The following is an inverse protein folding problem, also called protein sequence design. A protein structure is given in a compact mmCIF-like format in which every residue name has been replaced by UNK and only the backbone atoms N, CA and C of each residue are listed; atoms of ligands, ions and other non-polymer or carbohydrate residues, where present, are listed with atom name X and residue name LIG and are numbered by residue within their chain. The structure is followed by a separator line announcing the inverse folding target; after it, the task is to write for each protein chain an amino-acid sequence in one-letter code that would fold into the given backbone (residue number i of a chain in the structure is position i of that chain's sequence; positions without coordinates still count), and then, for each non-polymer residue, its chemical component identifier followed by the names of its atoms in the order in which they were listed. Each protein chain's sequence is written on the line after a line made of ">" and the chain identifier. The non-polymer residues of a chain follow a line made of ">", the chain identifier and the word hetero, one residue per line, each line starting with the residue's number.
data_IF_267099446775
#
_entry.id   IF_267099446775
#
_cell.length_a   1.000
_cell.length_b   1.000
_cell.length_c   1.000
_cell.angle_alpha   90.00
_cell.angle_beta   90.00
_cell.angle_gamma   90.00
#
_symmetry.space_group_name_H-M   'P 1'
#
loop_
_entity.id
_entity.type
_entity.pdbx_description
1 polymer ?
#
# COMPACT_ATOMS: atom_id res chain seq x y z
N UNK A 1 14.90 21.48 -24.02
CA UNK A 1 14.15 20.32 -25.07
C UNK A 1 13.23 20.12 -23.12
N UNK A 2 12.00 20.40 -23.97
CA UNK A 2 10.83 20.65 -22.64
C UNK A 2 10.09 19.27 -22.62
N UNK A 3 9.78 18.32 -22.00
CA UNK A 3 9.02 17.55 -21.71
C UNK A 3 7.69 18.12 -21.39
N UNK A 4 6.49 17.52 -22.06
CA UNK A 4 5.28 17.95 -21.67
C UNK A 4 4.51 17.28 -20.87
N UNK A 5 4.00 17.77 -19.85
CA UNK A 5 3.32 16.71 -19.08
C UNK A 5 1.62 17.11 -19.46
N UNK A 6 1.22 15.59 -19.60
CA UNK A 6 -0.04 16.13 -20.37
C UNK A 6 -1.23 15.79 -19.06
N UNK A 7 -0.95 15.31 -18.19
CA UNK A 7 -1.99 15.08 -16.71
C UNK A 7 -1.09 14.81 -15.45
N UNK A 8 -1.15 15.72 -14.28
CA UNK A 8 -0.41 14.90 -12.88
C UNK A 8 -1.82 13.97 -12.11
N UNK A 9 -1.79 13.84 -11.14
CA UNK A 9 -2.62 13.03 -10.17
C UNK A 9 -2.06 13.16 -9.19
N UNK A 10 -2.38 13.74 -8.30
CA UNK A 10 -2.18 13.41 -6.43
C UNK A 10 -3.26 12.98 -6.27
N UNK A 11 -3.22 11.48 -5.11
CA UNK A 11 -4.08 10.98 -4.53
C UNK A 11 -3.37 10.13 -3.36
N UNK A 12 -4.44 10.23 -2.04
CA UNK A 12 -3.73 9.80 -1.31
C UNK A 12 -3.96 7.65 -1.38
N UNK A 13 -3.58 7.18 -0.90
CA UNK A 13 -3.73 5.27 -0.64
C UNK A 13 -3.47 5.14 0.51
N UNK A 14 -4.11 4.37 0.85
CA UNK A 14 -3.62 3.38 1.84
C UNK A 14 -3.51 1.99 1.49
N UNK A 15 -2.75 1.48 1.93
CA UNK A 15 -2.48 -0.40 1.59
C UNK A 15 -2.39 -1.42 3.01
N UNK A 16 -3.09 -2.50 3.04
CA UNK A 16 -3.29 -3.26 3.92
C UNK A 16 -2.30 -4.50 3.54
N UNK A 17 -1.24 -5.02 4.45
CA UNK A 17 -0.08 -6.11 3.72
C UNK A 17 -0.01 -6.94 5.08
N UNK A 18 -0.10 -8.23 4.45
CA UNK A 18 0.28 -9.23 5.28
C UNK A 18 1.43 -10.08 4.99
N UNK A 19 2.26 -10.94 5.85
CA UNK A 19 2.96 -11.76 5.49
C UNK A 19 2.89 -12.67 4.28
N UNK A 20 3.67 -12.77 3.20
CA UNK A 20 3.40 -14.03 2.33
C UNK A 20 2.36 -12.82 0.71
N UNK A 21 1.69 -11.64 1.64
CA UNK A 21 0.61 -11.23 0.60
C UNK A 21 1.33 -9.58 0.17
N UNK A 22 2.13 -9.45 -0.95
CA UNK A 22 2.77 -8.14 -1.07
C UNK A 22 1.91 -7.63 -1.59
N UNK A 23 2.21 -5.97 -1.63
CA UNK A 23 1.49 -5.08 -2.25
C UNK A 23 2.10 -4.48 -3.44
N UNK A 24 1.91 -4.58 -5.16
CA UNK A 24 2.63 -3.98 -5.57
C UNK A 24 1.66 -3.11 -6.68
N UNK A 25 2.78 -2.26 -6.97
CA UNK A 25 3.02 -1.73 -8.04
C UNK A 25 3.49 -1.98 -9.56
N UNK A 26 2.96 -2.87 -10.07
CA UNK A 26 3.22 -3.62 -12.01
C UNK A 26 3.08 -2.87 -12.24
N UNK A 27 4.43 -2.18 -13.09
CA UNK A 27 4.48 -1.64 -14.24
C UNK A 27 3.11 -0.66 -14.63
N UNK A 28 2.68 0.58 -14.59
CA UNK A 28 1.73 1.41 -15.61
C UNK A 28 2.03 0.71 -16.91
N UNK A 29 0.91 0.21 -17.81
CA UNK A 29 1.29 0.01 -18.89
C UNK A 29 2.56 0.93 -19.66
N UNK A 30 2.81 -0.18 -20.37
CA UNK A 30 4.64 0.41 -20.65
C UNK A 30 4.16 1.11 -22.26
N UNK A 31 3.02 0.96 -22.49
CA UNK A 31 2.36 1.76 -23.35
C UNK A 31 1.79 3.62 -23.22
N UNK A 32 2.28 3.86 -22.43
CA UNK A 32 1.89 5.15 -21.92
C UNK A 32 3.30 5.49 -20.94
N UNK A 33 4.48 6.47 -21.26
CA UNK A 33 4.54 7.00 -20.79
C UNK A 33 4.28 8.32 -19.46
N UNK A 34 4.26 6.45 -18.17
CA UNK A 34 3.49 7.45 -17.07
C UNK A 34 4.60 7.12 -15.54
N UNK A 35 5.38 8.54 -14.93
CA UNK A 35 5.94 8.26 -14.51
C UNK A 35 5.11 8.73 -13.28
N UNK A 36 5.49 7.70 -11.93
CA UNK A 36 4.92 7.86 -10.34
C UNK A 36 6.06 7.75 -9.62
N UNK A 37 5.56 8.54 -8.17
CA UNK A 37 6.07 8.49 -7.13
C UNK A 37 5.12 8.11 -5.80
N UNK A 38 5.52 7.92 -4.90
CA UNK A 38 5.20 7.78 -3.28
C UNK A 38 6.00 8.10 -2.55
N UNK A 39 5.33 8.72 -1.60
CA UNK A 39 5.17 9.50 -0.36
C UNK A 39 5.02 8.48 0.72
N UNK A 40 5.45 7.81 1.73
CA UNK A 40 4.62 6.93 2.79
C UNK A 40 4.94 8.13 3.79
N UNK A 41 3.70 8.46 4.65
CA UNK A 41 3.60 9.20 5.70
C UNK A 41 3.72 8.52 7.09
N UNK A 42 2.79 7.69 7.10
CA UNK A 42 2.33 6.85 8.35
C UNK A 42 2.51 5.37 7.99
N UNK A 43 2.74 4.61 8.59
CA UNK A 43 3.10 3.05 8.75
C UNK A 43 2.18 2.24 10.01
N UNK A 44 1.30 1.82 10.13
CA UNK A 44 0.37 1.30 11.33
C UNK A 44 0.27 -0.33 11.35
N UNK A 45 1.27 -0.81 12.37
CA UNK A 45 1.08 -2.02 12.67
C UNK A 45 -0.49 -2.60 13.38
N UNK A 46 -1.19 -3.66 12.80
CA UNK A 46 -2.31 -3.96 13.39
C UNK A 46 -2.08 -6.03 13.72
N UNK A 47 -2.21 -6.08 15.19
CA UNK A 47 -1.49 -6.99 15.99
C UNK A 47 -2.73 -8.06 15.23
N UNK A 48 -2.15 -9.76 15.31
CA UNK A 48 -2.89 -10.37 15.13
C UNK A 48 -4.40 -10.34 16.00
N UNK A 49 -5.90 -10.84 15.57
CA UNK A 49 -7.10 -10.42 16.55
C UNK A 49 -6.73 -11.49 17.81
N UNK A 50 -5.98 -12.34 17.99
CA UNK A 50 -6.26 -13.17 18.88
C UNK A 50 -4.77 -14.27 19.15
N UNK A 51 -4.75 -14.95 19.74
CA UNK A 51 -3.87 -15.85 20.67
C UNK A 51 -3.78 -16.97 19.36
N UNK A 52 -5.10 -17.42 18.77
CA UNK A 52 -4.92 -18.54 17.84
C UNK A 52 -4.58 -17.92 16.79
N UNK A 53 -4.84 -16.77 15.97
CA UNK A 53 -4.25 -15.98 14.66
C UNK A 53 -2.77 -16.11 14.64
N UNK A 54 -2.05 -15.98 16.04
CA UNK A 54 -0.87 -16.10 16.19
C UNK A 54 0.07 -17.26 16.10
N UNK A 55 -0.78 -18.31 16.51
CA UNK A 55 -0.18 -20.07 16.72
C UNK A 55 -0.56 -20.35 14.59
N UNK A 56 -1.36 -19.43 14.36
CA UNK A 56 -1.80 -21.02 13.06
C UNK A 56 -0.71 -19.75 12.34
N UNK A 57 -0.13 -18.32 12.32
CA UNK A 57 0.85 -17.93 11.37
C UNK A 57 2.26 -18.79 12.37
N UNK A 58 2.56 -18.90 13.60
CA UNK A 58 3.94 -19.60 13.87
C UNK A 58 3.91 -21.04 13.22
N UNK A 59 2.75 -22.03 13.37
CA UNK A 59 2.85 -23.26 12.44
C UNK A 59 3.10 -23.07 11.21
N UNK A 60 2.95 -22.25 10.30
CA UNK A 60 2.89 -21.96 9.01
C UNK A 60 4.03 -21.99 8.42
N UNK A 61 4.80 -21.07 9.25
CA UNK A 61 6.54 -20.23 9.08
C UNK A 61 7.37 -21.10 10.18
N UNK A 62 6.47 -22.09 10.63
CA UNK A 62 7.58 -22.65 11.32
C UNK A 62 8.21 -22.13 12.46
N UNK A 63 7.60 -21.16 13.37
CA UNK A 63 8.56 -20.31 13.78
C UNK A 63 8.03 -20.90 15.49
N UNK A 64 9.27 -21.07 16.32
CA UNK A 64 8.76 -21.33 18.08
C UNK A 64 8.02 -20.95 18.52
N UNK A 65 6.58 -21.81 18.73
CA UNK A 65 5.81 -20.98 19.91
C UNK A 65 6.77 -20.44 21.52
N UNK A 66 8.04 -20.46 21.38
CA UNK A 66 8.76 -20.60 22.65
C UNK A 66 8.91 -19.00 22.84
N UNK A 67 8.66 -18.09 21.71
CA UNK A 67 8.72 -16.91 21.39
C UNK A 67 8.28 -15.67 22.13
N UNK A 68 8.55 -15.37 23.10
CA UNK A 68 7.60 -13.96 23.71
C UNK A 68 7.27 -12.43 23.35
N UNK A 69 8.45 -12.55 22.08
CA UNK A 69 8.21 -10.99 21.37
C UNK A 69 8.42 -11.29 19.54
N UNK A 70 8.02 -11.31 19.25
CA UNK A 70 7.76 -11.30 17.29
C UNK A 70 8.52 -9.99 17.25
N UNK A 71 9.08 -9.67 16.10
CA UNK A 71 9.64 -8.88 15.53
C UNK A 71 9.26 -8.65 14.17
N UNK A 72 7.98 -7.56 13.93
CA UNK A 72 7.09 -7.47 12.72
C UNK A 72 8.30 -6.16 12.03
N UNK A 73 8.59 -6.41 10.56
CA UNK A 73 9.23 -5.55 9.74
C UNK A 73 8.44 -5.77 8.44
N UNK A 74 8.10 -4.20 8.46
CA UNK A 74 7.56 -2.91 7.21
C UNK A 74 8.99 -3.27 6.27
N UNK A 75 8.65 -3.38 4.90
CA UNK A 75 9.72 -3.76 4.13
C UNK A 75 8.99 -3.01 2.72
N UNK A 76 10.19 -2.23 2.34
CA UNK A 76 9.75 -1.56 0.79
C UNK A 76 10.84 -2.07 0.40
N UNK A 77 10.74 -2.94 -1.30
CA UNK A 77 10.95 -3.45 -2.01
C UNK A 77 10.99 -2.80 -3.85
N UNK A 78 12.25 -1.80 -4.19
CA UNK A 78 12.01 -1.15 -5.48
C UNK A 78 13.49 -1.15 -5.59
N UNK A 79 13.18 -1.09 -7.25
CA UNK A 79 14.01 -0.69 -8.16
C UNK A 79 15.10 0.55 -8.12
N UNK A 80 16.13 -0.08 -7.41
CA UNK A 80 17.46 1.49 -7.61
C UNK A 80 18.02 1.57 -8.88
N UNK A 81 18.53 3.48 -8.45
CA UNK A 81 19.34 3.81 -9.76
C UNK A 81 20.43 2.79 -10.22
N UNK A 82 21.03 1.94 -9.58
CA UNK A 82 21.89 0.87 -9.92
C UNK A 82 21.23 -0.46 -10.38
N UNK A 83 20.01 -0.21 -11.22
CA UNK A 83 19.51 -1.25 -11.88
C UNK A 83 19.13 -2.64 -11.44
N UNK A 84 19.19 -2.50 -9.99
CA UNK A 84 19.17 -3.87 -8.73
C UNK A 84 17.95 -3.50 -8.18
N UNK A 85 16.93 -4.47 -7.71
CA UNK A 85 15.76 -4.43 -6.82
C UNK A 85 16.37 -4.47 -5.72
N UNK A 86 17.06 -3.53 -4.95
CA UNK A 86 16.70 -3.98 -2.89
C UNK A 86 15.72 -3.26 -2.48
N UNK A 87 15.85 -4.69 -0.82
CA UNK A 87 15.27 -4.41 -0.34
C UNK A 87 15.16 -3.61 0.91
N UNK A 88 14.42 -2.21 1.63
CA UNK A 88 14.75 -1.60 2.84
C UNK A 88 13.94 -1.79 3.73
N UNK A 89 14.39 -2.44 4.79
CA UNK A 89 13.04 -1.97 6.47
C UNK A 89 12.65 -0.58 6.79
N UNK A 90 11.56 -0.06 6.62
CA UNK A 90 11.41 1.11 6.62
C UNK A 90 10.32 1.27 8.35
N UNK A 91 9.87 0.19 8.85
CA UNK A 91 9.73 0.52 10.28
C UNK A 91 9.73 -1.26 10.64
N UNK A 92 10.13 -1.26 12.03
CA UNK A 92 9.56 -2.52 13.16
C UNK A 92 8.96 -2.53 14.72
N UNK A 93 8.02 -3.37 14.72
CA UNK A 93 6.99 -3.27 15.70
C UNK A 93 7.50 -4.62 16.20
N UNK A 94 7.42 -4.53 17.76
CA UNK A 94 7.10 -5.49 18.64
C UNK A 94 5.93 -6.13 19.13
N UNK A 95 5.61 -7.36 18.62
CA UNK A 95 4.72 -7.90 19.35
C UNK A 95 4.99 -9.00 20.29
N UNK A 96 4.64 -8.14 21.29
CA UNK A 96 4.64 -9.10 22.83
C UNK A 96 3.18 -10.21 23.13
N UNK A 97 3.64 -11.21 23.25
CA UNK A 97 2.60 -12.19 22.96
C UNK A 97 1.88 -12.11 24.71
N UNK A 98 2.07 -11.76 25.43
CA UNK A 98 1.93 -11.32 27.02
C UNK A 98 0.63 -9.79 26.54
N UNK A 99 0.72 -8.90 25.68
CA UNK A 99 0.26 -7.81 25.27
C UNK A 99 -1.60 -8.16 24.49
N UNK A 100 -0.99 -9.63 23.72
CA UNK A 100 -2.01 -10.16 22.97
C UNK A 100 -2.67 -10.98 23.97
N UNK A 101 -2.67 -11.98 24.61
CA UNK A 101 -3.37 -12.47 26.08
C UNK A 101 -3.91 -11.31 26.47
N UNK A 102 -3.64 -9.89 26.72
CA UNK A 102 -4.34 -9.38 28.15
C UNK A 102 -5.44 -7.85 27.19
N UNK A 103 -5.17 -8.10 25.91
CA UNK A 103 -5.75 -7.22 25.03
C UNK A 103 -7.60 -7.35 24.89
N UNK A 104 -7.91 -6.27 24.71
CA UNK A 104 -9.68 -6.43 24.46
C UNK A 104 -9.93 -6.36 23.10
N UNK A 105 -10.34 -6.94 22.32
CA UNK A 105 -10.58 -7.16 20.88
C UNK A 105 -11.99 -6.20 20.43
N UNK A 106 -11.74 -5.01 19.40
CA UNK A 106 -12.79 -4.56 19.24
C UNK A 106 -13.62 -4.99 17.70
N UNK A 107 -15.10 -5.03 17.51
CA UNK A 107 -15.66 -5.97 16.49
C UNK A 107 -16.05 -4.75 15.93
N UNK A 108 -15.96 -4.16 14.71
CA UNK A 108 -16.68 -3.05 13.96
C UNK A 108 -18.06 -3.98 13.54
N UNK A 109 -19.04 -3.13 13.91
CA UNK A 109 -20.60 -3.65 13.17
C UNK A 109 -19.92 -3.64 12.39
N UNK A 110 -20.98 -4.15 11.11
CA UNK A 110 -20.91 -4.55 10.02
C UNK A 110 -22.16 -3.01 9.56
N UNK A 111 -21.77 -1.79 8.55
CA UNK A 111 -22.06 -0.81 8.42
C UNK A 111 -22.98 -1.16 7.19
N UNK A 112 -24.25 -1.41 7.25
CA UNK A 112 -25.89 -1.39 6.47
C UNK A 112 -25.16 -0.27 5.74
N UNK A 113 -25.67 -1.21 4.51
CA UNK A 113 -25.28 0.03 2.98
C UNK A 113 -26.42 0.57 2.97
N UNK A 114 -26.60 1.68 3.02
CA UNK A 114 -28.35 2.46 3.17
C UNK A 114 -28.09 3.47 2.03
N UNK A 115 -28.65 2.94 0.73
CA UNK A 115 -28.63 3.69 -0.35
C UNK A 115 -28.82 4.92 -0.65
N UNK A 116 -28.16 5.63 -1.11
CA UNK A 116 -28.47 6.53 -1.98
C UNK A 116 -27.44 6.63 -3.50
N UNK A 117 -28.47 5.98 -4.54
CA UNK A 117 -28.93 6.90 -5.58
C UNK A 117 -29.03 8.24 -5.56
N UNK A 118 -28.14 9.30 -6.29
CA UNK A 118 -29.12 10.61 -6.93
C UNK A 118 -27.85 11.12 -7.21
N UNK A 119 -27.96 11.03 -9.10
CA UNK A 119 -27.32 12.01 -9.96
C UNK A 119 -26.60 13.34 -9.43
N UNK A 120 -25.41 13.20 -10.42
CA UNK A 120 -25.69 14.95 -11.24
C UNK A 120 -24.72 14.31 -12.65
N UNK A 121 -26.27 14.34 -13.66
CA UNK A 121 -25.57 14.25 -15.14
C UNK A 121 -24.86 15.43 -15.61
N UNK A 122 -23.36 16.04 -15.69
CA UNK A 122 -22.84 16.94 -16.31
C UNK A 122 -22.48 16.28 -17.44
N UNK A 123 -23.00 16.80 -18.84
CA UNK A 123 -22.10 16.99 -20.21
C UNK A 123 -20.91 17.98 -20.51
N UNK A 124 -19.99 17.71 -20.40
CA UNK A 124 -18.60 18.41 -20.38
C UNK A 124 -17.51 16.83 -21.61
N UNK A 125 -16.74 17.46 -22.46
CA UNK A 125 -16.07 16.64 -22.97
C UNK A 125 -15.08 16.13 -22.22
N UNK A 126 -14.58 15.11 -21.25
CA UNK A 126 -13.87 14.59 -21.35
C UNK A 126 -12.72 13.89 -22.44
N UNK A 127 -11.30 14.14 -21.99
CA UNK A 127 -10.51 13.95 -22.64
C UNK A 127 -10.92 11.86 -22.62
N UNK A 128 -10.31 11.61 -24.23
CA UNK A 128 -10.25 9.59 -24.07
C UNK A 128 -9.50 8.98 -23.62
N UNK A 129 -8.73 9.37 -22.47
CA UNK A 129 -8.19 8.26 -21.88
C UNK A 129 -8.14 8.29 -20.69
N UNK A 130 -9.47 7.90 -20.02
CA UNK A 130 -9.39 7.90 -18.50
C UNK A 130 -8.09 6.96 -17.89
N UNK A 131 -7.50 7.16 -17.27
CA UNK A 131 -6.32 6.68 -16.68
C UNK A 131 -6.84 5.76 -15.57
N UNK A 132 -7.98 5.76 -15.19
CA UNK A 132 -9.02 4.84 -14.34
C UNK A 132 -8.31 3.10 -13.99
N UNK A 133 -7.86 2.48 -15.71
CA UNK A 133 -7.39 1.04 -15.68
C UNK A 133 -6.56 0.86 -15.66
N UNK A 134 -5.66 2.26 -15.69
CA UNK A 134 -4.05 1.84 -15.70
C UNK A 134 -3.41 1.22 -14.56
N UNK A 135 -4.08 2.09 -13.53
CA UNK A 135 -3.41 2.08 -11.70
C UNK A 135 -3.71 0.62 -11.54
N UNK A 136 -2.52 -0.03 -10.02
CA UNK A 136 -3.46 -1.63 -9.53
C UNK A 136 -4.76 -0.92 -9.03
N UNK A 137 -5.55 -2.11 -9.49
CA UNK A 137 -7.12 -2.17 -8.62
C UNK A 137 -6.97 -1.18 -7.55
N UNK A 138 -7.06 -0.07 -6.89
CA UNK A 138 -7.69 0.21 -5.49
C UNK A 138 -8.41 -1.13 -4.70
N UNK A 139 -7.27 -1.93 -4.07
CA UNK A 139 -7.35 -2.63 -2.84
C UNK A 139 -7.65 -2.07 -1.62
N UNK A 140 -9.22 -1.40 -1.90
CA UNK A 140 -9.55 -1.05 -0.74
C UNK A 140 -9.44 -1.18 1.05
N UNK A 141 -8.30 -0.67 1.62
CA UNK A 141 -7.89 -0.93 2.87
C UNK A 141 -8.66 -1.61 3.71
N UNK A 142 -9.91 -1.32 3.66
CA UNK A 142 -10.44 -2.70 4.54
C UNK A 142 -11.10 -4.07 3.28
N UNK A 143 -10.69 -4.61 2.33
CA UNK A 143 -11.36 -5.81 1.83
C UNK A 143 -10.95 -7.19 2.40
N UNK A 144 -9.64 -6.72 3.26
CA UNK A 144 -9.00 -7.76 4.55
C UNK A 144 -8.34 -7.49 5.73
N UNK A 145 -8.81 -6.84 5.77
CA UNK A 145 -9.27 -6.54 7.21
C UNK A 145 -10.32 -7.05 8.09
N UNK A 146 -9.90 -7.67 9.09
CA UNK A 146 -10.88 -8.68 10.05
C UNK A 146 -11.94 -7.37 10.78
N UNK A 147 -12.67 -8.20 10.61
CA UNK A 147 -13.50 -7.18 11.32
C UNK A 147 -13.78 -7.16 12.76
N UNK A 148 -12.57 -7.87 13.58
CA UNK A 148 -12.10 -7.95 14.91
C UNK A 148 -10.78 -7.69 14.50
N UNK A 149 -10.66 -6.56 15.54
CA UNK A 149 -8.92 -6.36 15.46
C UNK A 149 -8.98 -5.49 16.75
N UNK A 150 -7.48 -5.54 17.43
CA UNK A 150 -7.04 -5.14 18.48
C UNK A 150 -6.66 -3.64 17.92
N UNK A 151 -6.82 -2.47 19.10
CA UNK A 151 -6.56 -1.21 18.67
C UNK A 151 -5.13 -0.98 18.84
N UNK A 152 -4.62 -0.35 18.03
CA UNK A 152 -3.24 0.17 17.72
C UNK A 152 -2.69 0.66 19.14
N UNK A 153 -1.42 0.84 19.88
CA UNK A 153 -0.83 0.89 20.88
C UNK A 153 0.04 2.19 20.25
N UNK A 154 0.58 3.36 20.82
CA UNK A 154 1.98 3.84 20.34
C UNK A 154 3.19 3.57 20.06
N UNK A 155 3.54 2.11 20.27
CA UNK A 155 4.42 1.32 20.07
C UNK A 155 4.41 0.71 18.29
N UNK A 156 2.86 0.61 18.14
CA UNK A 156 2.36 0.33 16.96
C UNK A 156 2.46 1.01 15.75
N UNK A 157 2.76 2.40 15.86
CA UNK A 157 2.74 3.15 14.97
C UNK A 157 3.68 4.21 14.53
N UNK A 158 4.25 4.02 13.30
CA UNK A 158 5.37 4.88 12.96
C UNK A 158 4.34 6.34 11.99
N UNK A 159 4.88 7.38 12.54
CA UNK A 159 4.39 8.53 11.58
C UNK A 159 5.33 9.94 11.36
N UNK A 160 4.99 10.92 11.06
CA UNK A 160 5.66 11.79 10.32
C UNK A 160 6.76 11.20 9.50
N UNK A 161 6.60 9.95 8.68
CA UNK A 161 7.67 9.46 7.70
C UNK A 161 7.77 10.42 6.59
N UNK A 162 8.91 10.55 5.86
CA UNK A 162 8.91 10.90 4.78
C UNK A 162 9.65 10.25 3.54
N UNK A 163 9.37 9.22 3.24
CA UNK A 163 9.82 7.84 2.58
C UNK A 163 10.06 8.15 1.57
N UNK A 164 10.38 9.02 0.31
CA UNK A 164 9.92 8.79 -1.13
C UNK A 164 10.46 7.56 -1.88
N UNK A 165 9.74 7.49 -2.76
CA UNK A 165 9.61 6.02 -3.31
C UNK A 165 9.47 6.24 -5.03
N UNK A 166 10.37 5.52 -6.37
CA UNK A 166 9.77 5.55 -7.62
C UNK A 166 9.09 4.74 -8.10
N UNK A 167 8.19 4.84 -8.66
CA UNK A 167 6.95 3.26 -9.14
C UNK A 167 7.40 3.53 -10.61
N UNK A 168 8.76 3.64 -11.33
CA UNK A 168 9.39 3.58 -12.57
C UNK A 168 9.75 1.99 -12.71
N UNK A 169 9.05 0.68 -12.89
CA UNK A 169 9.09 -0.10 -12.93
C UNK A 169 8.24 -1.18 -12.35
N UNK A 170 9.57 -1.33 -10.89
CA UNK A 170 9.22 -1.84 -9.66
C UNK A 170 8.81 -1.54 -8.21
N UNK A 171 7.88 -1.22 -7.71
CA UNK A 171 7.53 -1.06 -6.15
C UNK A 171 6.69 -2.03 -5.87
N UNK A 172 7.87 -2.75 -4.59
CA UNK A 172 6.42 -3.51 -3.54
C UNK A 172 6.99 -3.00 -2.28
N UNK A 173 5.35 -3.14 -1.37
CA UNK A 173 5.47 -3.14 -0.20
C UNK A 173 5.38 -4.53 0.73
N UNK A 174 6.28 -5.28 1.57
CA UNK A 174 5.97 -6.27 1.89
C UNK A 174 6.49 -6.01 3.41
N UNK A 175 5.54 -6.84 4.20
CA UNK A 175 5.39 -7.64 5.49
C UNK A 175 6.17 -8.51 5.70
N UNK A 176 7.50 -8.94 6.84
CA UNK A 176 7.68 -9.93 7.63
C UNK A 176 7.19 -10.13 8.96
N UNK A 177 6.82 -11.37 9.23
CA UNK A 177 6.17 -11.46 10.94
C UNK A 177 4.63 -11.63 10.39
N UNK A 178 3.97 -11.38 12.48
CA UNK A 178 2.82 -12.02 12.14
C UNK A 178 1.68 -10.50 12.37
N UNK A 179 0.37 -10.87 11.47
CA UNK A 179 -0.36 -9.67 11.84
C UNK A 179 -0.11 -8.92 10.76
N UNK A 180 -1.30 -7.44 10.46
CA UNK A 180 -1.16 -6.64 9.23
C UNK A 180 -0.57 -5.63 9.37
N UNK A 181 0.48 -4.60 8.30
CA UNK A 181 0.80 -3.54 8.37
C UNK A 181 0.40 -2.55 7.24
N UNK A 182 -0.60 -1.49 7.83
CA UNK A 182 -0.94 -0.67 6.82
C UNK A 182 0.00 0.86 6.41
N UNK A 183 0.38 0.92 5.15
CA UNK A 183 0.87 1.95 5.06
C UNK A 183 0.30 3.23 4.49
N UNK A 184 0.23 4.17 4.76
CA UNK A 184 -0.28 4.92 4.02
C UNK A 184 0.68 6.68 3.71
N UNK A 185 0.49 6.86 3.28
CA UNK A 185 0.58 7.87 2.04
C UNK A 185 0.13 8.96 0.36
N UNK A 186 1.00 9.59 -0.06
CA UNK A 186 0.57 10.52 -1.37
C UNK A 186 1.30 9.64 -2.47
N UNK A 187 0.44 8.98 -3.30
CA UNK A 187 0.75 9.04 -4.87
C UNK A 187 0.41 10.05 -5.63
N UNK A 188 1.66 10.45 -6.64
CA UNK A 188 1.86 11.05 -7.46
C UNK A 188 2.00 10.72 -8.65
N UNK A 189 1.13 10.16 -9.91
CA UNK A 189 1.42 10.29 -11.23
C UNK A 189 0.96 11.25 -12.24
N UNK A 190 2.05 11.14 -12.74
CA UNK A 190 2.49 12.16 -13.92
C UNK A 190 2.40 11.10 -15.96
N UNK A 191 1.93 11.71 -16.35
CA UNK A 191 1.54 11.01 -17.89
C UNK A 191 2.12 12.22 -18.91
N UNK A 192 3.81 11.48 -19.61
CA UNK A 192 4.31 12.67 -20.29
C UNK A 192 3.85 11.76 -21.78
N UNK A 193 3.45 12.80 -22.64
CA UNK A 193 3.20 12.26 -24.06
C UNK A 193 4.78 12.32 -24.79
N UNK A 194 4.62 10.69 -25.66
CA UNK A 194 5.58 11.05 -26.35
C UNK A 194 5.89 12.56 -27.33
N UNK A 195 6.70 12.61 -27.67
CA UNK A 195 6.71 13.65 -28.50
C UNK A 195 6.45 13.53 -29.72
N UNK A 196 5.45 13.56 -30.51
CA UNK A 196 5.14 13.32 -31.89
C UNK A 196 6.27 14.11 -32.81
N UNK A 197 7.32 13.80 -33.07
CA UNK A 197 8.03 14.35 -33.92
C UNK A 197 6.84 14.04 -35.25
N UNK A 198 6.67 15.08 -35.92
CA UNK A 198 5.88 15.33 -37.07
C UNK A 198 7.16 15.62 -37.74
N UNK A 199 7.60 14.51 -38.37
CA UNK A 199 9.05 15.02 -39.75
C UNK A 199 7.40 15.21 -40.79
N UNK A 200 7.38 16.38 -41.12
CA UNK A 200 7.16 17.04 -42.07
C UNK A 200 8.45 16.77 -43.02
N UNK A 201 8.25 15.90 -43.90
CA UNK A 201 9.44 15.12 -45.15
C UNK A 201 8.58 16.03 -46.47
N UNK A 202 9.30 17.06 -46.22
CA UNK A 202 9.27 18.01 -47.90
C UNK A 202 9.88 17.04 -48.81
#
# INVERSE_FOLDING_TARGET
>A
MGEFTVAERETFFQASVQDGVPYRWSALDTSLDVSGSLRLSHIVYLPPPSLAALKAFEESHGVSPASTVHSVRAIVRTLTANKRVEEYVVACFPLDVERLSNARTFTALPVEADQRESAATAVGHSPKYTLAPLLPRRHDASERLSDTFLLPCSTDIATQLNIRLGLDGFTELRVEGPGTVVFTGEQNLTMVSPQTHEFEFS
#
